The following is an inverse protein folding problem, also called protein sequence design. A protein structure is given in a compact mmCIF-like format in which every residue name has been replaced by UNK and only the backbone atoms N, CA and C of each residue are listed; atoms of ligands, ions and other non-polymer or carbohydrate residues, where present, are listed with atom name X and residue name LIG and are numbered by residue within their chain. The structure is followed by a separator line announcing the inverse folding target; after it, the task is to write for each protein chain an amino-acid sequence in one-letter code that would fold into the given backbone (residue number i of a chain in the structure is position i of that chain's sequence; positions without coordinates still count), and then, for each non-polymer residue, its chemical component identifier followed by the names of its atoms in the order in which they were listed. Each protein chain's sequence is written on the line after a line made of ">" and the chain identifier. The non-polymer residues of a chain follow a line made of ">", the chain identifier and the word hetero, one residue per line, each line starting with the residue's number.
data_IF_585565645261
#
_entry.id   IF_585565645261
#
_cell.length_a   1.000
_cell.length_b   1.000
_cell.length_c   1.000
_cell.angle_alpha   90.00
_cell.angle_beta   90.00
_cell.angle_gamma   90.00
#
_symmetry.space_group_name_H-M   'P 1'
#
loop_
_entity.id
_entity.type
_entity.pdbx_description
1 polymer ?
#
# COMPACT_ATOMS: atom_id res chain seq x y z
N UNK A 1 -4.62 -22.89 10.88
CA UNK A 1 -3.76 -22.80 10.17
C UNK A 1 -4.27 -21.90 8.78
N UNK A 2 -4.29 -20.78 8.42
CA UNK A 2 -4.53 -19.90 7.52
C UNK A 2 -3.41 -20.68 6.25
N UNK A 3 -4.27 -21.30 5.09
CA UNK A 3 -3.53 -21.60 4.09
C UNK A 3 -2.88 -20.93 3.00
N UNK A 4 -1.87 -19.58 3.55
CA UNK A 4 -1.50 -18.81 2.27
C UNK A 4 -1.41 -19.26 1.05
N UNK A 5 -2.39 -18.80 -0.17
CA UNK A 5 -1.91 -19.15 -1.68
C UNK A 5 -0.75 -19.12 -1.74
N UNK A 6 -0.27 -20.48 -2.09
CA UNK A 6 1.06 -20.65 -2.84
C UNK A 6 1.88 -19.45 -4.11
N UNK A 7 2.36 -18.49 -4.37
CA UNK A 7 3.05 -17.82 -5.52
C UNK A 7 3.08 -18.83 -6.67
N UNK A 8 2.07 -18.77 -7.49
CA UNK A 8 2.75 -19.16 -9.23
C UNK A 8 3.20 -18.55 -9.87
N UNK A 9 4.71 -18.59 -9.79
CA UNK A 9 5.11 -17.78 -11.27
C UNK A 9 5.05 -18.20 -12.52
N UNK A 10 4.49 -17.23 -13.12
CA UNK A 10 3.88 -17.40 -14.62
C UNK A 10 5.22 -17.00 -15.67
N UNK A 11 5.23 -17.65 -16.60
CA UNK A 11 6.47 -17.39 -17.51
C UNK A 11 5.75 -17.27 -19.46
N UNK A 12 6.00 -16.12 -19.72
CA UNK A 12 6.36 -15.00 -19.42
C UNK A 12 5.59 -13.85 -18.50
N UNK A 13 6.61 -13.43 -17.90
CA UNK A 13 5.85 -12.63 -16.30
C UNK A 13 5.32 -11.46 -16.70
N UNK A 14 3.95 -11.48 -16.29
CA UNK A 14 3.04 -10.57 -16.46
C UNK A 14 3.69 -9.60 -16.59
N UNK A 15 2.87 -8.01 -16.78
CA UNK A 15 3.41 -6.51 -16.23
C UNK A 15 2.31 -5.85 -15.12
N UNK A 16 2.96 -5.08 -14.49
CA UNK A 16 2.88 -4.69 -12.85
C UNK A 16 1.21 -4.73 -12.94
N UNK A 17 0.51 -3.81 -14.25
CA UNK A 17 -0.92 -3.32 -14.44
C UNK A 17 -1.68 -5.08 -14.89
N UNK A 18 -1.25 -5.91 -15.54
CA UNK A 18 -1.94 -7.41 -15.55
C UNK A 18 -2.23 -7.70 -14.50
N UNK A 19 -1.16 -7.75 -13.38
CA UNK A 19 -1.16 -8.82 -11.84
C UNK A 19 -2.07 -7.83 -11.55
N UNK A 20 -2.11 -6.38 -11.36
CA UNK A 20 -3.23 -5.51 -10.42
C UNK A 20 -4.49 -5.78 -10.64
N UNK A 21 -4.94 -5.75 -12.47
CA UNK A 21 -6.28 -5.81 -12.66
C UNK A 21 -6.62 -7.23 -12.61
N UNK A 22 -5.65 -8.33 -12.48
CA UNK A 22 -6.47 -9.41 -12.35
C UNK A 22 -6.38 -9.78 -11.38
N UNK A 23 -5.26 -9.70 -10.26
CA UNK A 23 -5.88 -9.51 -8.52
C UNK A 23 -7.33 -9.09 -8.44
N UNK A 24 -7.77 -7.59 -8.48
CA UNK A 24 -8.65 -7.20 -8.77
C UNK A 24 -10.21 -7.68 -9.07
N UNK A 25 -10.03 -8.64 -10.42
CA UNK A 25 -10.75 -9.42 -10.80
C UNK A 25 -11.33 -10.47 -10.22
N UNK A 26 -10.31 -11.43 -9.57
CA UNK A 26 -9.95 -12.57 -9.31
C UNK A 26 -10.64 -12.34 -7.89
N UNK A 27 -10.38 -11.56 -6.77
CA UNK A 27 -10.52 -11.47 -5.41
C UNK A 27 -11.35 -9.97 -5.04
N UNK A 28 -11.46 -9.13 -6.09
CA UNK A 28 -12.15 -8.27 -5.90
C UNK A 28 -11.25 -7.20 -4.58
N UNK A 29 -11.42 -5.66 -4.30
CA UNK A 29 -11.14 -5.30 -3.38
C UNK A 29 -11.91 -5.42 -2.01
N UNK A 30 -11.01 -5.05 -0.92
CA UNK A 30 -11.65 -4.88 0.48
C UNK A 30 -12.27 -3.84 0.73
N UNK A 31 -13.71 -3.73 0.85
CA UNK A 31 -14.19 -2.02 1.66
C UNK A 31 -13.45 -1.70 2.94
N UNK A 32 -13.10 -0.74 2.65
CA UNK A 32 -12.18 0.14 3.25
C UNK A 32 -12.56 -0.03 5.11
N UNK A 33 -13.73 0.25 5.01
CA UNK A 33 -14.61 0.02 6.62
C UNK A 33 -13.84 -1.11 7.30
N UNK A 34 -13.96 -2.26 6.20
CA UNK A 34 -13.67 -4.08 6.94
C UNK A 34 -11.92 -3.55 7.51
N UNK A 35 -11.00 -3.27 6.41
CA UNK A 35 -9.66 -3.11 6.09
C UNK A 35 -9.66 -1.85 7.66
N UNK A 36 -10.25 -0.82 7.90
CA UNK A 36 -10.20 0.10 8.90
C UNK A 36 -10.30 -0.61 10.14
N UNK A 37 -11.28 -1.58 10.32
CA UNK A 37 -11.72 -2.70 11.58
C UNK A 37 -10.65 -3.46 12.15
N UNK A 38 -10.12 -4.01 11.03
CA UNK A 38 -8.66 -5.17 10.84
C UNK A 38 -7.77 -4.25 11.54
N UNK A 39 -7.40 -2.79 11.31
CA UNK A 39 -6.42 -1.89 11.38
C UNK A 39 -6.90 -1.36 12.89
N UNK A 40 -7.91 -1.77 13.75
CA UNK A 40 -8.38 -1.09 14.71
C UNK A 40 -8.47 0.16 15.15
N UNK A 41 -9.00 0.96 14.02
CA UNK A 41 -9.77 2.28 14.10
C UNK A 41 -10.92 2.11 13.65
N UNK A 42 -11.90 3.26 14.64
CA UNK A 42 -13.29 3.51 14.81
C UNK A 42 -13.62 4.18 13.65
N UNK A 43 -15.12 3.98 13.59
CA UNK A 43 -15.74 4.02 12.60
C UNK A 43 -15.64 5.88 11.88
N UNK A 44 -15.87 6.62 13.04
CA UNK A 44 -15.60 7.79 13.62
C UNK A 44 -14.50 8.85 13.11
N UNK A 45 -13.28 7.59 13.13
CA UNK A 45 -11.54 8.27 12.56
C UNK A 45 -11.64 8.05 11.44
N UNK A 46 -12.35 7.72 10.51
CA UNK A 46 -12.27 6.99 8.97
C UNK A 46 -12.83 8.06 8.41
N UNK A 47 -12.97 8.61 7.31
CA UNK A 47 -13.49 9.48 6.23
C UNK A 47 -12.91 8.95 4.83
N UNK A 48 -13.99 8.14 4.90
CA UNK A 48 -14.00 7.00 3.52
C UNK A 48 -14.03 7.80 2.08
N UNK A 49 -13.24 7.50 1.76
CA UNK A 49 -13.21 8.26 0.08
C UNK A 49 -13.01 7.37 -1.03
N UNK A 50 -14.77 6.82 -1.35
CA UNK A 50 -14.91 5.81 -2.39
C UNK A 50 -14.94 4.26 -1.71
N UNK A 51 -14.71 3.30 -2.30
CA UNK A 51 -14.89 2.32 -1.53
C UNK A 51 -13.45 1.45 -1.01
N UNK A 52 -12.40 1.69 -1.67
CA UNK A 52 -10.93 1.06 -0.97
C UNK A 52 -9.80 2.50 -0.50
N UNK A 53 -10.54 3.74 -0.26
CA UNK A 53 -9.63 4.76 0.13
C UNK A 53 -9.97 5.48 1.35
N UNK A 54 -9.62 5.91 2.18
CA UNK A 54 -9.78 6.64 3.34
C UNK A 54 -8.94 7.49 3.81
N UNK A 55 -9.21 8.87 4.83
CA UNK A 55 -8.39 9.78 5.38
C UNK A 55 -8.28 8.76 7.10
N UNK A 56 -7.84 9.30 7.51
CA UNK A 56 -7.91 8.98 9.08
C UNK A 56 -7.92 10.38 9.93
N UNK A 57 -8.38 10.57 11.00
CA UNK A 57 -8.51 11.78 11.80
C UNK A 57 -7.47 11.10 12.64
N UNK A 58 -6.31 12.49 12.25
CA UNK A 58 -5.18 12.11 13.28
C UNK A 58 -5.58 12.63 15.05
N UNK A 59 -6.08 13.39 14.69
CA UNK A 59 -6.18 13.71 16.45
C UNK A 59 -7.54 12.92 17.46
N UNK A 60 -8.29 12.94 16.75
CA UNK A 60 -9.07 11.58 17.37
C UNK A 60 -8.43 10.31 17.96
N UNK A 61 -7.89 10.07 16.66
CA UNK A 61 -7.09 8.49 16.87
C UNK A 61 -5.87 8.54 17.93
N UNK A 62 -4.96 9.87 17.74
CA UNK A 62 -3.86 10.33 19.00
C UNK A 62 -4.46 10.27 20.49
N UNK A 63 -5.60 10.81 20.00
CA UNK A 63 -6.45 11.40 21.58
C UNK A 63 -6.66 9.96 22.15
N UNK A 64 -7.11 9.01 21.42
CA UNK A 64 -7.62 7.74 21.81
C UNK A 64 -6.26 6.80 22.53
N UNK A 65 -5.15 6.94 21.35
CA UNK A 65 -3.96 5.31 21.62
C UNK A 65 -3.25 6.26 22.66
N UNK A 66 -3.19 7.00 23.20
CA UNK A 66 -2.06 8.27 23.95
C UNK A 66 -1.65 7.28 24.88
N UNK A 67 -2.03 6.46 25.41
CA UNK A 67 -2.08 5.13 26.88
C UNK A 67 -1.56 3.85 26.22
N UNK A 68 -1.97 3.73 24.78
CA UNK A 68 -1.23 2.50 24.18
C UNK A 68 0.36 2.60 23.77
N UNK A 69 0.89 0.96 24.05
CA UNK A 69 2.25 0.87 23.35
C UNK A 69 2.35 1.24 22.29
N UNK A 70 4.06 1.56 21.85
CA UNK A 70 3.54 2.00 20.57
C UNK A 70 4.44 0.78 19.87
N UNK A 71 4.04 0.78 18.87
CA UNK A 71 4.66 -0.70 18.04
C UNK A 71 6.05 -0.54 17.48
N UNK A 72 6.19 -1.99 17.01
CA UNK A 72 7.64 -1.96 16.17
C UNK A 72 7.74 -0.85 14.92
N UNK A 73 8.75 -0.16 15.11
CA UNK A 73 8.90 0.67 13.69
C UNK A 73 10.20 0.09 12.73
N UNK A 74 9.94 0.12 11.71
CA UNK A 74 10.69 -0.93 10.95
C UNK A 74 11.03 0.04 9.49
N UNK A 75 12.32 0.26 9.52
CA UNK A 75 12.81 1.19 8.17
C UNK A 75 13.43 0.44 7.13
N UNK A 76 12.80 0.60 5.73
CA UNK A 76 13.18 -0.35 4.74
C UNK A 76 14.42 0.99 4.27
N UNK A 77 15.64 0.31 4.21
CA UNK A 77 16.69 1.91 3.30
C UNK A 77 17.27 0.72 2.49
N UNK A 78 17.92 1.43 1.80
CA UNK A 78 18.99 0.99 0.09
C UNK A 78 19.81 1.61 -0.17
N UNK A 79 20.92 1.02 -0.72
CA UNK A 79 22.03 1.46 -0.92
C UNK A 79 22.21 2.85 -1.97
N UNK A 80 22.98 3.24 -2.29
CA UNK A 80 23.27 4.51 -3.56
C UNK A 80 22.25 4.30 -4.51
N UNK A 81 21.01 4.92 -5.40
CA UNK A 81 20.60 4.39 -6.43
C UNK A 81 21.46 4.10 -7.13
N UNK A 82 21.23 2.85 -8.06
CA UNK A 82 21.63 2.18 -9.28
C UNK A 82 21.01 2.30 -10.34
N UNK A 83 21.00 2.39 -11.96
CA UNK A 83 20.45 2.09 -12.85
C UNK A 83 19.52 0.98 -13.08
N UNK A 84 19.98 0.26 -12.22
CA UNK A 84 18.88 -1.66 -12.21
C UNK A 84 17.82 -1.39 -11.42
N UNK A 85 17.76 -0.52 -10.53
CA UNK A 85 16.83 -0.31 -9.53
C UNK A 85 17.00 -1.17 -8.33
N UNK A 86 16.90 -0.82 -6.97
CA UNK A 86 16.71 -1.36 -5.99
C UNK A 86 15.93 -2.10 -5.27
N UNK A 87 14.89 -1.81 -5.69
CA UNK A 87 13.57 -2.90 -5.02
C UNK A 87 13.18 -2.12 -4.01
N UNK A 88 13.32 -1.32 -3.54
CA UNK A 88 13.16 -1.04 -2.08
C UNK A 88 12.07 -0.59 -1.56
N UNK A 89 10.63 -0.25 -2.28
CA UNK A 89 9.48 -0.17 -2.33
C UNK A 89 8.63 -1.50 -2.53
N UNK A 90 9.29 -2.27 -3.35
CA UNK A 90 8.81 -4.08 -3.23
C UNK A 90 9.15 -4.60 -2.37
N UNK A 91 10.49 -4.36 -1.61
CA UNK A 91 10.74 -5.27 -0.54
C UNK A 91 9.89 -5.13 0.87
N UNK A 92 9.25 -3.66 1.14
CA UNK A 92 8.97 -2.95 2.08
C UNK A 92 7.40 -3.49 1.84
N UNK A 93 6.49 -3.50 0.54
CA UNK A 93 5.22 -4.44 0.39
C UNK A 93 5.67 -5.83 0.89
N UNK A 94 6.85 -6.32 0.05
CA UNK A 94 6.65 -7.76 0.19
C UNK A 94 6.70 -8.07 2.27
N UNK A 95 7.50 -7.65 2.66
CA UNK A 95 8.18 -7.53 4.15
C UNK A 95 6.60 -7.09 4.78
N UNK A 96 5.82 -6.47 4.96
CA UNK A 96 4.22 -6.34 5.42
C UNK A 96 3.91 -7.47 5.15
N UNK A 97 3.76 -7.85 4.10
CA UNK A 97 3.00 -9.10 3.38
C UNK A 97 3.37 -10.25 4.32
N UNK A 98 4.61 -10.81 3.94
CA UNK A 98 5.38 -11.63 5.11
C UNK A 98 5.21 -11.78 6.75
N UNK A 99 5.09 -10.17 7.31
CA UNK A 99 4.81 -10.26 8.35
C UNK A 99 3.27 -10.77 8.96
N UNK A 100 2.42 -9.91 7.62
CA UNK A 100 0.69 -10.57 8.19
C UNK A 100 0.64 -11.88 7.61
N UNK A 101 1.06 -12.16 7.04
CA UNK A 101 1.01 -13.65 6.22
C UNK A 101 1.32 -15.00 7.39
N UNK A 102 2.71 -15.35 6.92
CA UNK A 102 3.50 -15.57 7.66
C UNK A 102 3.75 -15.91 9.17
N UNK A 103 3.95 -14.40 9.67
CA UNK A 103 4.19 -14.20 11.36
C UNK A 103 3.10 -14.12 12.07
N UNK A 104 1.55 -14.09 11.37
CA UNK A 104 0.28 -13.25 11.79
C UNK A 104 0.48 -12.38 12.57
N UNK A 105 0.95 -11.02 12.38
CA UNK A 105 1.17 -9.69 13.30
C UNK A 105 0.86 -8.96 12.10
N UNK A 106 0.19 -7.89 12.96
CA UNK A 106 -0.53 -6.93 12.40
C UNK A 106 0.57 -6.02 11.91
N UNK A 107 0.36 -5.41 10.80
CA UNK A 107 1.97 -4.64 10.48
C UNK A 107 1.08 -4.04 9.11
N UNK A 108 1.55 -2.57 8.71
CA UNK A 108 1.22 -1.75 7.49
C UNK A 108 2.55 -1.29 7.03
N UNK A 109 2.50 -1.35 5.72
CA UNK A 109 3.60 -1.00 4.82
C UNK A 109 3.04 0.78 4.89
N UNK A 110 4.02 1.83 5.18
CA UNK A 110 4.20 3.14 5.05
C UNK A 110 4.94 3.27 3.72
N UNK A 111 3.98 3.97 2.91
CA UNK A 111 5.06 4.74 1.47
C UNK A 111 4.74 6.26 1.57
N UNK A 112 5.53 6.54 0.17
CA UNK A 112 5.14 7.75 0.06
C UNK A 112 4.17 8.01 -1.40
N UNK A 113 3.89 8.97 -1.44
CA UNK A 113 2.86 9.60 -2.47
C UNK A 113 4.03 9.77 -4.08
N UNK A 114 3.94 8.99 -5.22
CA UNK A 114 4.59 9.35 -6.49
C UNK A 114 4.13 10.76 -6.59
N UNK A 115 5.16 11.68 -7.09
CA UNK A 115 4.65 12.61 -7.77
C UNK A 115 3.78 12.54 -8.87
N UNK A 116 2.73 13.25 -9.81
CA UNK A 116 2.40 13.22 -10.84
C UNK A 116 3.26 13.90 -12.35
N UNK A 117 3.73 14.96 -11.62
CA UNK A 117 4.88 15.22 -13.09
C UNK A 117 5.51 14.29 -14.06
N UNK A 118 6.36 12.96 -13.43
CA UNK A 118 6.88 11.97 -13.70
C UNK A 118 6.01 11.56 -15.06
N UNK A 119 4.58 11.19 -14.39
CA UNK A 119 3.49 10.36 -15.13
C UNK A 119 3.66 10.77 -16.99
N UNK A 120 3.38 12.66 -16.58
CA UNK A 120 3.32 12.72 -18.01
C UNK A 120 4.56 12.86 -18.90
N UNK A 121 5.70 12.56 -18.44
CA UNK A 121 7.34 12.43 -18.84
C UNK A 121 7.85 11.01 -19.15
N UNK A 122 8.48 10.80 -19.36
CA UNK A 122 9.53 9.63 -19.34
C UNK A 122 9.24 8.20 -19.28
N UNK A 123 8.27 8.22 -18.03
CA UNK A 123 7.68 7.02 -17.62
C UNK A 123 6.61 6.81 -16.62
N UNK A 124 5.42 6.48 -17.02
CA UNK A 124 4.75 6.51 -15.88
C UNK A 124 4.76 5.05 -15.54
N UNK A 125 5.76 4.94 -14.45
CA UNK A 125 6.11 3.54 -13.64
C UNK A 125 4.74 3.10 -12.63
N UNK A 126 4.60 2.25 -12.97
CA UNK A 126 3.88 1.28 -11.27
C UNK A 126 4.75 1.32 -10.29
N UNK A 127 4.25 2.16 -8.95
CA UNK A 127 4.70 2.23 -7.95
C UNK A 127 5.19 1.53 -7.26
N UNK A 128 5.07 0.29 -7.77
CA UNK A 128 5.71 -0.96 -6.80
C UNK A 128 5.81 -2.44 -7.86
N UNK A 129 7.06 -2.87 -7.25
CA UNK A 129 7.54 -4.59 -8.72
C UNK A 129 6.20 -5.15 -8.31
N UNK A 130 6.38 -5.77 -9.63
CA UNK A 130 5.07 -7.39 -10.30
C UNK A 130 4.59 -8.10 -9.62
N UNK A 131 4.96 -8.41 -8.32
CA UNK A 131 4.32 -8.97 -7.45
C UNK A 131 3.57 -8.71 -6.29
N UNK A 132 3.74 -7.05 -5.62
CA UNK A 132 3.69 -6.17 -4.15
C UNK A 132 2.93 -4.99 -5.75
N UNK A 133 1.70 -5.25 -6.40
CA UNK A 133 1.18 -4.62 -6.63
C UNK A 133 -0.10 -4.02 -6.02
N UNK A 134 0.13 -2.79 -5.12
CA UNK A 134 -1.11 -2.43 -4.72
C UNK A 134 -2.53 -1.52 -5.36
N UNK A 135 -3.37 -1.53 -5.03
CA UNK A 135 -4.66 -1.92 -5.79
C UNK A 135 -4.08 -0.25 -7.02
N UNK A 136 -4.89 -0.78 -8.03
CA UNK A 136 -4.95 0.40 -8.93
C UNK A 136 -3.91 1.20 -9.47
N UNK A 137 -3.04 0.93 -10.14
CA UNK A 137 -1.57 2.37 -10.01
C UNK A 137 -1.90 3.20 -11.02
N UNK A 138 -3.13 3.49 -11.79
CA UNK A 138 -3.62 4.68 -12.30
C UNK A 138 -4.64 5.38 -11.40
N UNK A 139 -4.99 4.75 -10.24
CA UNK A 139 -5.61 6.48 -9.36
C UNK A 139 -4.80 6.36 -8.31
N UNK A 140 -3.39 6.17 -8.31
CA UNK A 140 -2.07 5.78 -7.41
C UNK A 140 -1.68 6.67 -8.03
N UNK A 141 -1.64 7.29 -8.83
CA UNK A 141 -0.63 8.17 -9.56
C UNK A 141 -1.77 9.12 -10.80
N UNK A 142 -2.92 9.49 -10.51
CA UNK A 142 -3.44 9.94 -11.14
C UNK A 142 -4.36 10.96 -9.95
N UNK A 143 -4.84 10.61 -9.31
CA UNK A 143 -5.96 10.94 -8.21
C UNK A 143 -5.79 11.16 -7.03
N UNK A 144 -5.03 10.54 -6.15
CA UNK A 144 -4.62 10.33 -5.05
C UNK A 144 -4.12 11.72 -4.12
N UNK A 145 -5.13 12.25 -3.30
CA UNK A 145 -4.54 13.41 -3.06
C UNK A 145 -3.86 14.79 -3.24
N UNK A 146 -4.65 15.24 -4.09
CA UNK A 146 -4.24 16.65 -4.99
C UNK A 146 -4.72 17.52 -3.68
N UNK A 147 -5.34 17.12 -2.61
CA UNK A 147 -5.15 18.11 -0.93
C UNK A 147 -4.11 18.33 -0.30
N UNK A 148 -3.03 17.86 -0.79
CA UNK A 148 -1.78 17.67 0.19
C UNK A 148 -0.58 18.73 -0.40
N UNK A 149 -0.57 18.89 -2.23
CA UNK A 149 0.00 19.68 -2.96
C UNK A 149 -0.31 20.72 -2.76
N UNK A 150 -1.84 21.43 -2.26
CA UNK A 150 -2.09 23.00 -2.57
C UNK A 150 -2.18 23.66 -1.38
N UNK A 151 -1.74 22.73 -0.32
CA UNK A 151 -1.62 23.84 0.81
C UNK A 151 -0.48 23.17 1.49
N UNK A 152 1.11 23.77 0.90
CA UNK A 152 1.96 24.15 1.53
C UNK A 152 2.32 25.68 0.32
#
# INVERSE_FOLDING_TARGET
>A
MTVHPKLQPRSPVPSDIEVSQQIVSEVGLLPIADLASEAGLEPDEVIPWGFSKAKVQLKTTLDRLKNSPDGNYIVCTGINPTPLGEGKSTTTIGLAQALGAILNKKSFACIRQPSQGPTFGIKGGAAWGRVCASCESSEFHLYLLEQSMHRF
#
